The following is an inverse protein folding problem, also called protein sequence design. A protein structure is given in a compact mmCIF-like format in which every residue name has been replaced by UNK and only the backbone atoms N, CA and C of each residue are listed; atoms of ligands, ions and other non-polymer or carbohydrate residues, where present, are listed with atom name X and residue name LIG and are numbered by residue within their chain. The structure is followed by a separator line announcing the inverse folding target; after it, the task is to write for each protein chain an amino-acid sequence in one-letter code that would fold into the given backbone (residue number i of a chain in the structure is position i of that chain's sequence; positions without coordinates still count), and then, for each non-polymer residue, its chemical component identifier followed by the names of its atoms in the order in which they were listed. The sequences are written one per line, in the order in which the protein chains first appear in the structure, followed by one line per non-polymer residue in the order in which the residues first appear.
data_IF_903876471707
#
_entry.id   IF_903876471707
#
_cell.length_a   1.000
_cell.length_b   1.000
_cell.length_c   1.000
_cell.angle_alpha   90.00
_cell.angle_beta   90.00
_cell.angle_gamma   90.00
#
_symmetry.space_group_name_H-M   'P 1'
#
loop_
_entity.id
_entity.type
_entity.pdbx_description
1 polymer ?
#
# COMPACT_ATOMS: atom_id res chain seq x y z
N UNK A 1 -26.86 3.58 -2.82
CA UNK A 1 -27.60 4.56 -1.81
C UNK A 1 -26.65 5.45 -1.40
N UNK A 2 -27.97 6.27 -0.86
CA UNK A 2 -26.83 8.38 -0.54
C UNK A 2 -27.37 7.99 0.74
N UNK A 3 -26.34 8.81 2.10
CA UNK A 3 -26.62 8.57 2.93
C UNK A 3 -26.28 9.54 3.76
N UNK A 4 -26.71 10.62 4.84
CA UNK A 4 -25.81 11.91 5.26
C UNK A 4 -25.45 11.13 6.55
N UNK A 5 -24.27 11.18 7.19
CA UNK A 5 -23.94 10.88 8.31
C UNK A 5 -23.10 12.48 8.99
N UNK A 6 -23.20 12.84 10.00
CA UNK A 6 -22.63 13.55 11.23
C UNK A 6 -20.79 13.53 10.88
N UNK A 7 -20.16 14.56 10.39
CA UNK A 7 -18.70 14.68 10.30
C UNK A 7 -17.83 13.61 11.13
N UNK A 8 -18.16 14.02 12.48
CA UNK A 8 -17.43 13.66 13.51
C UNK A 8 -16.95 11.77 13.60
N UNK A 9 -18.74 11.18 13.39
CA UNK A 9 -18.75 10.31 12.94
C UNK A 9 -18.67 9.54 11.98
N UNK A 10 -18.27 10.43 10.65
CA UNK A 10 -17.66 9.48 8.98
C UNK A 10 -16.75 8.84 9.01
N UNK A 11 -15.94 8.81 9.80
CA UNK A 11 -14.61 7.92 9.91
C UNK A 11 -15.14 5.84 10.04
N UNK A 12 -16.04 5.97 11.32
CA UNK A 12 -16.28 4.74 11.65
C UNK A 12 -17.14 4.04 10.79
N UNK A 13 -17.98 4.89 10.24
CA UNK A 13 -18.86 4.21 8.87
C UNK A 13 -17.89 4.03 7.97
N UNK A 14 -16.95 4.77 7.27
CA UNK A 14 -16.13 4.66 6.41
C UNK A 14 -15.13 3.20 6.89
N UNK A 15 -14.71 3.08 8.36
CA UNK A 15 -13.46 1.51 8.65
C UNK A 15 -14.60 0.37 7.82
N UNK A 16 -16.05 0.69 8.81
CA UNK A 16 -16.84 -0.59 8.11
C UNK A 16 -17.52 -0.60 6.67
N UNK A 17 -17.65 0.06 5.96
CA UNK A 17 -17.69 0.07 5.01
C UNK A 17 -16.78 -0.73 3.84
N UNK A 18 -15.59 -0.05 4.25
CA UNK A 18 -14.71 -0.56 3.71
C UNK A 18 -13.79 -1.51 3.82
N UNK A 19 -13.70 -2.36 5.08
CA UNK A 19 -13.28 -3.58 5.83
C UNK A 19 -14.54 -5.03 4.71
N UNK A 20 -15.83 -4.21 4.79
CA UNK A 20 -16.87 -5.23 3.89
C UNK A 20 -16.19 -4.99 2.28
N UNK A 21 -15.36 -4.21 1.76
CA UNK A 21 -14.69 -4.13 0.16
C UNK A 21 -15.89 -3.17 -0.55
N UNK A 22 -16.58 -2.77 0.20
CA UNK A 22 -17.64 -1.46 -0.59
C UNK A 22 -16.51 -0.08 -1.01
N UNK A 23 -16.80 0.69 -1.94
CA UNK A 23 -15.95 1.78 -2.49
C UNK A 23 -17.22 2.92 -1.73
N UNK A 24 -16.43 4.08 -1.48
CA UNK A 24 -17.36 4.97 -0.71
C UNK A 24 -17.04 6.07 -1.51
N UNK A 25 -18.09 7.05 -2.21
CA UNK A 25 -17.92 8.45 -2.50
C UNK A 25 -17.79 9.57 -1.18
N UNK A 26 -17.08 10.39 -0.68
CA UNK A 26 -17.21 11.29 -0.02
C UNK A 26 -18.11 12.53 -1.09
N UNK A 27 -19.22 12.76 -0.68
CA UNK A 27 -19.63 14.16 -0.95
C UNK A 27 -20.06 15.15 -0.41
N UNK A 28 -19.32 16.66 -1.09
CA UNK A 28 -19.40 17.61 0.03
C UNK A 28 -20.16 18.46 -0.93
N UNK A 29 -20.79 19.46 0.07
CA UNK A 29 -21.83 21.14 -0.29
C UNK A 29 -20.65 21.76 -0.73
N UNK A 30 -20.51 22.45 -2.15
CA UNK A 30 -19.79 23.24 -3.04
C UNK A 30 -19.93 24.71 -2.54
N UNK A 31 -21.22 24.53 -2.19
CA UNK A 31 -21.77 26.17 -2.00
C UNK A 31 -22.40 26.84 -0.20
N UNK A 32 -22.00 28.16 0.03
CA UNK A 32 -23.05 28.25 1.58
C UNK A 32 -24.43 27.88 1.16
N UNK A 33 -25.06 27.33 2.24
CA UNK A 33 -26.80 26.79 1.95
C UNK A 33 -27.31 28.14 2.38
N UNK A 34 -26.83 29.17 2.68
CA UNK A 34 -27.21 30.50 2.70
C UNK A 34 -27.27 31.63 1.69
N UNK A 35 -26.54 31.18 0.69
CA UNK A 35 -26.57 31.87 -0.79
C UNK A 35 -26.84 30.68 -2.10
N UNK A 36 -27.56 29.85 -1.92
CA UNK A 36 -28.07 28.76 -2.70
C UNK A 36 -29.39 29.05 -2.96
N UNK A 37 -29.68 29.61 -4.60
CA UNK A 37 -30.95 29.91 -4.79
C UNK A 37 -31.46 28.06 -5.27
N UNK A 38 -31.81 27.77 -4.03
CA UNK A 38 -32.37 26.27 -4.22
C UNK A 38 -31.73 24.97 -3.85
N UNK A 39 -31.48 24.20 -4.48
CA UNK A 39 -31.04 23.07 -4.19
C UNK A 39 -29.39 22.84 -3.64
N UNK A 40 -28.71 23.05 -2.87
CA UNK A 40 -27.05 23.07 -2.99
C UNK A 40 -26.40 22.38 -3.55
N UNK A 41 -25.61 22.76 -4.07
CA UNK A 41 -24.59 22.64 -5.46
C UNK A 41 -23.43 21.38 -4.78
N UNK A 42 -23.49 19.68 -4.63
CA UNK A 42 -22.90 19.28 -4.33
C UNK A 42 -21.95 17.88 -5.39
N UNK A 43 -20.18 18.04 -5.08
CA UNK A 43 -19.97 17.07 -6.03
C UNK A 43 -18.84 16.40 -4.35
N UNK A 44 -18.50 15.15 -5.85
CA UNK A 44 -17.66 14.30 -5.15
C UNK A 44 -16.49 14.28 -5.24
N UNK A 45 -15.79 14.52 -3.94
CA UNK A 45 -14.50 15.45 -3.55
C UNK A 45 -13.22 14.12 -3.51
N UNK A 46 -13.80 12.98 -2.92
CA UNK A 46 -12.79 11.59 -3.25
C UNK A 46 -13.89 10.47 -2.81
N UNK A 47 -12.84 9.35 -3.72
CA UNK A 47 -13.50 7.74 -3.86
C UNK A 47 -12.70 7.45 -2.64
N UNK A 48 -13.04 6.38 -1.42
CA UNK A 48 -12.37 5.62 -0.57
C UNK A 48 -13.06 4.12 -1.19
N UNK A 49 -11.68 3.79 -1.48
CA UNK A 49 -11.46 1.97 -1.75
C UNK A 49 -10.81 1.65 -1.05
N UNK A 50 -11.00 -0.05 -1.01
CA UNK A 50 -10.05 -0.82 0.36
C UNK A 50 -8.74 -0.73 0.08
N UNK A 51 -8.11 -0.35 -1.43
CA UNK A 51 -6.65 0.12 -1.61
C UNK A 51 -6.35 1.11 -1.50
N UNK A 52 -7.26 2.09 -1.50
CA UNK A 52 -6.67 3.90 -1.54
C UNK A 52 -6.80 4.64 0.10
N UNK A 53 -7.23 3.59 1.03
CA UNK A 53 -7.24 4.12 2.88
C UNK A 53 -6.58 4.78 2.97
N UNK A 54 -6.13 6.09 3.52
CA UNK A 54 -5.35 7.04 3.97
C UNK A 54 -5.50 7.12 5.17
N UNK A 55 -7.03 6.93 5.86
CA UNK A 55 -7.08 7.08 7.43
C UNK A 55 -6.66 6.29 8.14
N UNK A 56 -6.99 6.20 9.49
CA UNK A 56 -6.49 5.69 10.33
C UNK A 56 -7.56 4.19 10.39
N UNK A 57 -8.30 3.89 9.33
CA UNK A 57 -8.40 2.60 9.60
C UNK A 57 -8.38 1.52 9.28
N UNK A 58 -6.77 1.40 9.42
CA UNK A 58 -5.83 0.27 9.37
C UNK A 58 -4.53 -0.07 10.66
N UNK A 59 -4.17 -0.61 11.53
CA UNK A 59 -3.22 -0.85 12.53
C UNK A 59 -1.85 0.26 11.56
N UNK A 60 -1.91 1.14 12.20
CA UNK A 60 -0.89 2.17 12.41
C UNK A 60 0.84 1.84 11.13
N UNK A 61 0.64 0.19 12.12
CA UNK A 61 1.91 -0.91 11.66
C UNK A 61 2.12 -1.64 10.78
N UNK A 62 0.57 -1.67 10.40
CA UNK A 62 0.54 -2.51 8.93
C UNK A 62 0.31 -1.56 7.65
N UNK A 63 1.25 -1.96 6.40
CA UNK A 63 0.78 -1.29 4.76
C UNK A 63 -0.07 -2.30 4.19
N UNK A 64 -1.24 -1.11 3.51
CA UNK A 64 -2.00 -2.22 2.42
C UNK A 64 -1.70 -1.33 1.36
N UNK A 65 -1.97 -2.72 0.40
CA UNK A 65 -1.87 -1.91 -1.14
C UNK A 65 -2.81 -2.00 -1.84
N UNK A 66 -2.84 -1.05 -2.88
CA UNK A 66 -3.22 -1.06 -4.19
C UNK A 66 -2.56 -1.63 -5.08
N UNK A 67 -2.95 -2.69 -6.33
CA UNK A 67 -1.98 -2.66 -6.95
C UNK A 67 -2.40 -2.81 -8.58
N UNK A 68 -2.26 -2.71 -9.96
CA UNK A 68 -2.61 -2.53 -11.07
C UNK A 68 -1.43 -3.99 -11.84
N UNK A 69 -2.18 -4.47 -12.46
CA UNK A 69 -1.57 -5.01 -13.60
C UNK A 69 -1.90 -5.20 -14.55
N UNK A 70 -0.73 -5.25 -15.62
CA UNK A 70 -1.09 -5.70 -16.94
C UNK A 70 -0.41 -7.24 -17.51
N UNK A 71 -0.80 -7.62 -18.13
CA UNK A 71 -0.19 -9.07 -18.92
C UNK A 71 0.49 -8.56 -19.73
N UNK A 72 1.45 -9.15 -20.01
CA UNK A 72 2.28 -9.41 -21.68
C UNK A 72 2.41 -10.47 -22.35
N UNK A 73 2.91 -11.24 -23.12
CA UNK A 73 2.92 -12.54 -23.33
C UNK A 73 3.50 -13.59 -22.63
N UNK A 74 4.64 -12.92 -21.91
CA UNK A 74 5.71 -14.07 -21.03
C UNK A 74 5.77 -13.93 -19.50
N UNK A 75 4.99 -12.84 -19.31
CA UNK A 75 5.11 -12.31 -18.00
C UNK A 75 3.56 -11.51 -16.94
N UNK A 76 3.62 -11.04 -16.16
CA UNK A 76 3.11 -10.08 -15.55
C UNK A 76 3.70 -9.12 -15.05
N UNK A 77 3.14 -8.02 -15.11
CA UNK A 77 4.08 -6.12 -14.53
C UNK A 77 2.97 -6.43 -13.38
N UNK A 78 3.00 -5.64 -12.30
CA UNK A 78 2.79 -5.47 -11.36
C UNK A 78 3.20 -4.23 -10.63
N UNK A 79 2.40 -2.74 -10.78
CA UNK A 79 2.63 -1.38 -10.00
C UNK A 79 1.84 -1.65 -8.86
N UNK A 80 2.51 -1.64 -7.85
CA UNK A 80 2.21 -1.37 -5.91
C UNK A 80 2.11 -0.10 -5.56
N UNK A 81 1.22 0.11 -4.94
CA UNK A 81 1.15 1.70 -4.10
C UNK A 81 0.80 1.35 -2.76
N UNK A 82 1.41 1.79 -1.69
CA UNK A 82 0.60 2.17 -0.54
C UNK A 82 0.70 3.89 -0.34
N UNK A 83 -1.02 3.81 -0.79
CA UNK A 83 -1.41 5.32 -0.70
C UNK A 83 -1.10 6.51 0.44
N UNK A 84 -1.29 5.85 1.72
CA UNK A 84 -0.86 6.44 2.68
C UNK A 84 0.52 6.58 3.02
N UNK A 85 1.35 6.25 2.67
CA UNK A 85 2.41 7.28 2.76
C UNK A 85 3.41 7.12 1.30
N UNK A 86 2.77 6.86 0.31
CA UNK A 86 3.45 6.93 -0.90
C UNK A 86 4.34 6.56 -1.49
N UNK A 87 4.69 5.20 -0.62
CA UNK A 87 5.69 4.05 -1.35
C UNK A 87 4.92 3.63 -2.49
N UNK A 88 5.92 3.12 -3.00
CA UNK A 88 5.29 2.58 -4.71
C UNK A 88 6.29 1.64 -5.24
N UNK A 89 6.12 0.66 -5.92
CA UNK A 89 7.46 0.17 -6.91
C UNK A 89 6.53 -0.59 -7.92
N UNK A 90 7.52 -1.16 -8.56
CA UNK A 90 6.84 -2.01 -10.31
C UNK A 90 7.85 -4.16 -9.82
N UNK A 91 7.22 -4.35 -9.65
CA UNK A 91 7.24 -6.09 -9.99
C UNK A 91 6.92 -6.99 -10.93
N UNK A 92 7.67 -7.66 -11.54
CA UNK A 92 7.50 -9.01 -12.45
C UNK A 92 7.59 -9.91 -11.85
N UNK A 93 6.64 -10.97 -12.99
CA UNK A 93 6.48 -12.46 -12.72
C UNK A 93 6.04 -13.46 -13.76
N UNK A 94 6.72 -14.38 -14.04
CA UNK A 94 6.35 -15.39 -14.78
C UNK A 94 4.60 -15.19 -15.50
N UNK A 95 4.46 -15.78 -16.42
CA UNK A 95 2.68 -15.68 -16.57
C UNK A 95 2.36 -17.21 -16.03
N UNK A 96 2.88 -17.41 -15.00
CA UNK A 96 1.37 -18.43 -13.60
C UNK A 96 0.70 -17.61 -13.21
N UNK A 97 -0.64 -18.50 -13.25
CA UNK A 97 -1.82 -18.08 -12.32
C UNK A 97 -1.27 -17.70 -10.71
N UNK A 98 -0.36 -19.06 -10.24
CA UNK A 98 -0.49 -19.20 -9.46
C UNK A 98 0.80 -18.21 -8.26
N UNK A 99 1.87 -17.83 -9.49
CA UNK A 99 2.78 -17.09 -9.27
C UNK A 99 2.19 -15.48 -8.69
N UNK A 100 1.48 -15.25 -9.51
CA UNK A 100 0.60 -13.92 -9.45
C UNK A 100 0.20 -13.86 -8.69
N UNK A 101 -0.87 -14.94 -8.40
CA UNK A 101 -1.71 -14.85 -7.29
C UNK A 101 -0.66 -14.70 -5.21
N UNK A 102 -0.05 -15.14 -5.58
CA UNK A 102 1.23 -15.70 -4.58
C UNK A 102 1.77 -13.66 -4.34
N UNK A 103 2.14 -13.55 -5.29
CA UNK A 103 2.56 -12.30 -4.88
C UNK A 103 1.66 -11.10 -4.46
N UNK A 104 0.15 -11.23 -5.36
CA UNK A 104 -0.80 -10.51 -4.60
C UNK A 104 -1.37 -10.50 -2.89
N UNK A 105 -0.95 -11.76 -2.56
CA UNK A 105 -1.01 -12.26 -1.12
C UNK A 105 -0.18 -11.71 -0.65
N UNK A 106 1.22 -11.75 -0.86
CA UNK A 106 2.93 -11.81 -0.50
C UNK A 106 2.83 -10.33 -0.49
N UNK A 107 2.39 -9.25 -0.90
CA UNK A 107 1.98 -8.01 -0.63
C UNK A 107 1.58 -7.28 -0.13
N UNK A 108 0.38 -8.45 0.63
CA UNK A 108 -0.96 -7.53 1.10
C UNK A 108 -2.11 -6.67 0.32
N UNK A 109 -1.67 -6.90 -0.82
CA UNK A 109 -2.78 -6.18 -1.69
C UNK A 109 -4.43 -5.81 -1.81
N UNK A 110 -4.77 -5.43 -1.25
CA UNK A 110 -6.76 -5.01 -1.02
C UNK A 110 -7.48 -5.61 -2.25
N UNK A 111 -6.91 -4.17 -2.92
CA UNK A 111 -7.39 -4.24 -4.38
C UNK A 111 -6.54 -4.17 -5.34
N UNK A 112 -6.82 -4.85 -6.57
CA UNK A 112 -6.49 -5.04 -7.66
C UNK A 112 -7.09 -4.24 -9.04
N UNK A 113 -6.59 -3.25 -9.55
CA UNK A 113 -6.62 -2.46 -10.72
C UNK A 113 -6.06 -3.01 -12.38
N UNK A 114 -7.36 -3.88 -12.87
CA UNK A 114 -7.03 -4.23 -14.56
C UNK A 114 -8.08 -3.80 -15.70
N UNK A 115 -7.47 -3.86 -16.40
CA UNK A 115 -8.23 -3.64 -17.70
C UNK A 115 -9.92 -4.57 -18.15
N UNK A 116 -10.55 -4.32 -18.28
CA UNK A 116 -11.89 -5.10 -18.64
C UNK A 116 -11.49 -6.54 -19.59
N UNK A 117 -10.74 -6.47 -20.18
CA UNK A 117 -10.50 -7.78 -21.22
C UNK A 117 -9.64 -8.50 -20.04
N UNK A 118 -9.18 -8.38 -18.90
CA UNK A 118 -8.03 -9.58 -18.11
C UNK A 118 -8.71 -10.49 -17.93
N UNK A 119 -8.47 -11.44 -17.53
CA UNK A 119 -8.44 -13.23 -17.30
C UNK A 119 -9.48 -13.20 -16.26
N UNK A 120 -11.10 -13.46 -16.68
CA UNK A 120 -12.03 -13.28 -15.50
C UNK A 120 -11.42 -14.96 -14.69
N UNK A 121 -11.10 -15.45 -14.85
CA UNK A 121 -10.33 -16.85 -14.19
C UNK A 121 -9.54 -16.24 -13.16
N UNK A 122 -8.38 -15.65 -13.06
CA UNK A 122 -8.11 -14.69 -12.33
C UNK A 122 -9.09 -13.86 -11.23
N UNK A 123 -9.77 -13.24 -11.66
CA UNK A 123 -10.50 -11.97 -11.40
C UNK A 123 -11.43 -12.96 -10.31
N UNK A 124 -12.20 -14.18 -10.69
CA UNK A 124 -12.51 -15.23 -9.31
C UNK A 124 -12.18 -15.35 -8.92
N UNK A 125 -10.78 -16.11 -8.73
CA UNK A 125 -9.99 -16.12 -7.66
C UNK A 125 -9.38 -15.38 -6.57
N UNK A 126 -8.96 -13.77 -7.67
CA UNK A 126 -8.70 -12.91 -6.18
C UNK A 126 -10.31 -12.41 -5.40
N UNK A 127 -11.32 -12.41 -6.07
CA UNK A 127 -12.82 -11.92 -5.51
C UNK A 127 -13.07 -13.02 -4.12
N UNK A 128 -12.45 -14.48 -4.53
CA UNK A 128 -12.46 -16.03 -3.45
C UNK A 128 -11.71 -15.24 -2.51
N UNK A 129 -10.68 -14.50 -2.39
CA UNK A 129 -9.73 -13.73 -1.63
C UNK A 129 -9.69 -13.03 -0.84
N UNK A 130 -11.23 -12.14 -1.11
CA UNK A 130 -11.97 -10.95 -0.77
C UNK A 130 -10.76 -9.98 -1.14
N UNK A 131 -9.78 -9.86 -2.38
CA UNK A 131 -9.64 -9.13 -3.10
C UNK A 131 -10.61 -7.85 -3.78
N UNK A 132 -10.58 -6.85 -3.48
CA UNK A 132 -11.69 -6.24 -4.63
C UNK A 132 -10.74 -5.99 -5.95
N UNK A 133 -11.73 -5.84 -6.95
CA UNK A 133 -11.15 -5.62 -8.25
C UNK A 133 -11.83 -4.19 -9.09
N UNK A 134 -11.14 -3.67 -9.49
CA UNK A 134 -11.63 -2.42 -10.25
C UNK A 134 -10.60 -2.31 -11.52
N UNK A 135 -11.59 -1.64 -12.40
CA UNK A 135 -11.23 -1.30 -13.84
C UNK A 135 -10.56 0.46 -14.56
N UNK A 136 -9.37 0.12 -14.71
CA UNK A 136 -9.07 1.44 -15.27
C UNK A 136 -8.59 0.70 -17.38
N UNK A 137 -8.57 1.60 -17.89
CA UNK A 137 -8.82 0.92 -19.34
C UNK A 137 -7.33 2.67 -19.87
N UNK A 138 -7.18 3.63 -19.24
CA UNK A 138 -5.57 4.33 -19.80
C UNK A 138 -4.51 3.65 -18.74
N UNK A 139 -3.50 3.53 -19.63
CA UNK A 139 -2.46 3.46 -18.97
C UNK A 139 -1.19 4.08 -19.65
N UNK A 140 -1.79 5.46 -20.24
CA UNK A 140 -0.89 6.48 -20.21
C UNK A 140 -0.29 6.82 -19.01
N UNK A 141 1.33 7.85 -19.05
CA UNK A 141 1.84 8.31 -18.03
C UNK A 141 1.50 9.61 -18.35
N UNK A 142 0.92 10.63 -17.56
CA UNK A 142 0.99 11.89 -17.42
C UNK A 142 2.27 13.04 -17.68
N UNK A 143 2.87 13.61 -18.43
CA UNK A 143 4.40 14.57 -17.71
C UNK A 143 4.71 15.09 -16.71
N UNK A 144 3.72 15.33 -15.65
CA UNK A 144 3.95 15.82 -14.41
C UNK A 144 4.19 14.37 -13.62
N UNK A 145 4.28 13.40 -14.36
CA UNK A 145 4.75 12.05 -13.31
C UNK A 145 5.96 11.62 -13.86
N UNK A 146 6.40 11.87 -14.87
CA UNK A 146 7.95 11.80 -15.31
C UNK A 146 9.07 11.88 -14.41
N UNK A 147 9.38 12.27 -13.36
CA UNK A 147 9.82 12.55 -12.35
C UNK A 147 9.77 10.79 -11.43
N UNK A 148 8.86 10.65 -11.10
CA UNK A 148 8.64 9.69 -10.29
C UNK A 148 8.56 7.89 -11.37
N UNK A 149 9.10 8.10 -12.87
CA UNK A 149 9.14 6.90 -13.17
C UNK A 149 10.43 6.63 -14.18
N UNK A 150 11.42 7.43 -13.36
CA UNK A 150 12.96 7.35 -14.22
C UNK A 150 13.58 5.86 -14.08
N UNK A 151 13.09 5.28 -12.94
CA UNK A 151 13.64 3.90 -12.89
C UNK A 151 12.92 2.73 -13.91
N UNK A 152 11.83 2.74 -14.52
CA UNK A 152 11.18 2.45 -15.38
C UNK A 152 11.13 2.35 -16.62
N UNK A 153 11.89 1.55 -16.91
CA UNK A 153 12.47 1.34 -18.45
C UNK A 153 12.00 0.54 -19.31
N UNK A 154 11.50 -0.60 -18.77
CA UNK A 154 10.47 -1.41 -20.00
C UNK A 154 9.26 -1.24 -20.06
N UNK A 155 8.54 -1.20 -21.40
CA UNK A 155 7.11 -0.62 -21.23
C UNK A 155 6.08 -1.04 -20.75
N UNK A 156 5.75 -2.64 -20.48
CA UNK A 156 5.02 -3.06 -20.03
C UNK A 156 5.14 -2.32 -18.35
N UNK A 157 6.22 -2.57 -17.94
CA UNK A 157 6.16 -1.65 -16.38
C UNK A 157 5.60 -0.17 -16.29
N UNK A 158 5.63 0.48 -17.28
CA UNK A 158 5.31 2.09 -17.27
C UNK A 158 3.51 1.94 -17.80
N UNK A 159 2.98 0.75 -18.65
CA UNK A 159 1.36 0.41 -18.72
C UNK A 159 1.23 0.16 -17.52
N UNK A 160 1.64 -0.50 -16.18
CA UNK A 160 1.01 -1.08 -15.24
C UNK A 160 0.76 0.06 -14.42
N UNK A 161 2.16 0.78 -14.09
CA UNK A 161 2.17 2.23 -13.43
C UNK A 161 1.36 2.89 -13.73
N UNK A 162 0.94 3.67 -15.55
CA UNK A 162 0.18 4.49 -15.63
C UNK A 162 -1.42 3.91 -15.62
N UNK A 163 -1.38 2.96 -15.35
CA UNK A 163 -3.01 2.55 -15.23
C UNK A 163 -3.54 2.73 -12.99
N UNK A 164 -1.66 2.62 -12.64
CA UNK A 164 -1.77 2.33 -11.45
C UNK A 164 -2.57 4.34 -11.11
N UNK A 165 -1.92 5.14 -11.68
CA UNK A 165 -1.46 6.41 -11.62
C UNK A 165 -3.04 7.08 -12.09
N UNK A 166 -3.73 6.45 -13.10
CA UNK A 166 -4.91 7.09 -13.45
C UNK A 166 -6.29 6.15 -12.68
N UNK A 167 -5.83 5.33 -12.10
CA UNK A 167 -6.60 5.05 -10.94
C UNK A 167 -6.71 5.46 -9.72
N UNK A 168 -5.45 6.01 -9.55
CA UNK A 168 -5.28 7.62 -8.32
C UNK A 168 -6.25 8.49 -8.68
N UNK A 169 -5.84 9.13 -9.60
CA UNK A 169 -6.83 10.18 -9.95
C UNK A 169 -7.60 10.34 -9.87
N UNK A 170 -8.36 9.25 -10.41
CA UNK A 170 -9.96 8.99 -10.43
C UNK A 170 -10.19 9.16 -9.15
N UNK A 171 -9.86 8.58 -8.40
CA UNK A 171 -10.23 8.23 -6.82
C UNK A 171 -10.14 9.15 -5.79
N UNK A 172 -8.90 9.65 -5.99
CA UNK A 172 -8.55 10.68 -4.81
C UNK A 172 -8.59 12.21 -5.23
N UNK A 173 -8.70 12.45 -6.26
CA UNK A 173 -9.58 14.00 -7.37
C UNK A 173 -8.25 15.31 -6.74
N UNK A 174 -7.00 14.76 -6.34
CA UNK A 174 -6.43 15.80 -6.30
C UNK A 174 -4.85 15.55 -6.84
N UNK A 175 -3.77 15.78 -6.47
CA UNK A 175 -2.83 15.52 -7.26
C UNK A 175 -1.83 14.96 -6.21
N UNK A 176 -1.20 13.45 -7.05
CA UNK A 176 -0.62 12.92 -6.05
C UNK A 176 0.78 13.02 -5.91
N UNK A 177 1.45 14.54 -5.29
CA UNK A 177 2.57 15.21 -5.30
C UNK A 177 3.35 14.51 -3.88
N UNK A 178 2.78 13.63 -3.08
CA UNK A 178 2.96 12.51 -1.64
C UNK A 178 3.75 11.54 -2.69
N UNK A 179 3.91 10.86 -3.74
CA UNK A 179 4.11 9.62 -4.25
C UNK A 179 5.63 9.79 -4.21
N UNK A 180 6.44 8.49 -3.78
CA UNK A 180 7.79 9.00 -4.18
C UNK A 180 8.27 8.28 -5.28
N UNK A 181 9.50 8.47 -5.95
CA UNK A 181 9.80 8.12 -6.92
C UNK A 181 9.56 6.14 -7.03
N UNK A 182 9.44 6.09 -8.26
CA UNK A 182 9.25 4.62 -8.31
C UNK A 182 10.24 3.33 -8.22
N UNK A 183 10.36 2.52 -7.54
CA UNK A 183 11.22 1.78 -7.88
C UNK A 183 10.98 0.17 -8.54
N UNK A 184 11.94 -0.43 -9.10
CA UNK A 184 11.63 -1.45 -9.90
C UNK A 184 12.30 -2.43 -8.87
N UNK A 185 11.40 -3.57 -8.18
CA UNK A 185 11.96 -4.99 -7.74
C UNK A 185 12.24 -5.95 -8.38
N UNK A 186 13.33 -6.63 -8.25
CA UNK A 186 13.59 -7.79 -9.11
C UNK A 186 13.96 -8.66 -7.74
N UNK A 187 13.49 -10.23 -8.27
CA UNK A 187 14.11 -11.45 -7.55
C UNK A 187 15.30 -11.49 -6.75
N UNK A 188 16.61 -10.84 -7.59
CA UNK A 188 18.10 -10.92 -6.50
C UNK A 188 17.90 -10.03 -5.41
N UNK A 189 17.14 -9.17 -4.78
CA UNK A 189 17.55 -8.17 -4.05
C UNK A 189 17.35 -9.11 -2.76
N UNK A 190 16.22 -9.48 -2.45
CA UNK A 190 16.15 -10.50 -1.26
C UNK A 190 15.61 -11.79 -1.18
N UNK A 191 16.14 -12.39 -0.27
CA UNK A 191 16.10 -13.94 -0.01
C UNK A 191 13.92 -14.26 -0.53
N UNK A 192 13.57 -14.97 -1.43
CA UNK A 192 12.55 -15.12 -1.56
C UNK A 192 11.82 -16.55 -0.98
N UNK A 193 10.35 -16.07 -0.80
CA UNK A 193 9.89 -16.70 0.35
C UNK A 193 8.46 -16.16 -0.52
N UNK A 194 7.85 -17.46 -0.41
CA UNK A 194 6.03 -17.88 -0.67
C UNK A 194 5.71 -17.22 0.63
N UNK A 195 4.07 -16.64 -0.53
CA UNK A 195 3.46 -16.16 0.43
C UNK A 195 3.07 -17.51 1.86
N UNK A 196 2.91 -18.89 1.41
CA UNK A 196 2.69 -20.19 2.71
C UNK A 196 3.86 -20.57 3.42
N UNK A 197 4.88 -19.91 2.88
CA UNK A 197 6.14 -20.29 4.12
C UNK A 197 5.99 -19.08 4.91
N UNK A 198 5.54 -17.59 4.67
CA UNK A 198 5.87 -16.67 5.60
C UNK A 198 5.12 -17.01 6.64
N UNK A 199 3.19 -17.46 6.37
CA UNK A 199 2.60 -17.70 7.33
C UNK A 199 2.93 -18.75 7.82
N UNK A 200 3.36 -19.84 7.76
CA UNK A 200 3.70 -21.20 8.47
C UNK A 200 4.82 -21.03 9.25
N UNK A 201 5.78 -20.08 9.06
CA UNK A 201 6.66 -19.49 10.22
C UNK A 201 6.23 -18.57 10.94
N UNK A 202 5.00 -18.14 10.87
CA UNK A 202 4.77 -17.06 11.81
C UNK A 202 4.91 -15.96 11.33
N UNK A 203 5.64 -15.56 10.55
CA UNK A 203 6.62 -14.28 10.77
C UNK A 203 6.07 -13.04 11.11
N UNK A 204 4.95 -12.32 10.64
CA UNK A 204 3.91 -11.03 10.24
C UNK A 204 2.44 -11.42 10.79
N UNK A 205 1.86 -12.56 10.80
CA UNK A 205 0.53 -12.84 10.72
C UNK A 205 0.56 -14.80 11.20
N UNK A 206 0.03 -14.76 12.25
CA UNK A 206 -0.44 -15.82 13.05
C UNK A 206 -1.13 -16.82 11.79
N UNK A 207 -0.58 -17.93 12.30
CA UNK A 207 -1.35 -19.05 11.61
C UNK A 207 -2.95 -19.43 11.89
N UNK A 208 -3.30 -18.94 13.19
CA UNK A 208 -4.76 -18.77 14.57
C UNK A 208 -4.94 -17.74 14.62
N UNK A 209 -6.07 -17.09 14.25
CA UNK A 209 -6.41 -15.71 14.90
C UNK A 209 -6.67 -15.55 16.01
N UNK A 210 -7.03 -17.19 16.68
CA UNK A 210 -7.75 -17.57 17.99
C UNK A 210 -6.75 -16.99 19.45
N UNK A 211 -6.52 -15.95 19.66
CA UNK A 211 -5.72 -15.82 21.13
C UNK A 211 -4.78 -14.65 21.08
N UNK A 212 -3.97 -15.18 21.88
CA UNK A 212 -2.53 -13.95 22.13
C UNK A 212 -1.30 -15.15 21.27
N UNK A 213 -1.56 -14.65 19.59
CA UNK A 213 -0.47 -15.66 18.52
C UNK A 213 0.45 -14.65 19.22
N UNK A 214 1.88 -14.90 19.52
CA UNK A 214 3.07 -14.28 19.00
C UNK A 214 3.59 -14.84 17.13
N UNK A 215 4.02 -13.69 16.59
CA UNK A 215 4.50 -13.75 15.40
C UNK A 215 6.12 -13.12 16.21
N UNK A 216 7.32 -13.73 14.61
CA UNK A 216 8.29 -13.18 14.89
C UNK A 216 8.30 -11.44 15.31
N UNK A 217 7.73 -11.33 14.09
CA UNK A 217 7.67 -9.53 14.17
C UNK A 217 7.08 -8.65 15.29
N UNK A 218 5.88 -9.57 16.21
CA UNK A 218 5.32 -8.85 17.17
C UNK A 218 6.21 -9.03 18.71
N UNK A 219 7.63 -10.27 18.51
CA UNK A 219 8.28 -10.35 19.48
C UNK A 219 8.99 -9.55 19.53
N UNK A 220 9.61 -9.08 18.15
CA UNK A 220 10.85 -8.32 17.92
C UNK A 220 10.75 -6.57 18.01
N UNK A 221 9.18 -6.21 17.84
CA UNK A 221 8.35 -5.19 17.67
C UNK A 221 8.64 -4.22 19.04
N UNK A 222 10.05 -3.87 19.23
CA UNK A 222 10.25 -2.72 20.76
C UNK A 222 10.08 -1.11 19.97
N UNK A 223 10.07 -0.75 18.69
CA UNK A 223 10.04 0.12 17.26
C UNK A 223 9.19 1.42 18.67
N UNK A 224 9.59 2.52 18.68
CA UNK A 224 9.49 3.54 19.19
C UNK A 224 8.27 4.57 18.12
N UNK A 225 8.18 4.24 16.83
CA UNK A 225 7.69 4.96 16.18
C UNK A 225 6.91 4.11 15.19
N UNK A 226 5.88 4.23 14.38
CA UNK A 226 5.25 3.58 13.77
C UNK A 226 5.90 3.39 12.31
N UNK A 227 6.53 4.21 11.66
CA UNK A 227 7.21 4.02 10.73
C UNK A 227 8.92 3.17 10.79
N UNK A 228 9.17 3.16 11.59
CA UNK A 228 10.03 1.99 12.23
C UNK A 228 9.41 0.82 12.59
N UNK A 229 9.01 0.03 13.22
CA UNK A 229 7.73 -0.95 12.97
C UNK A 229 7.33 -1.65 11.47
N UNK A 230 6.72 -0.38 10.93
CA UNK A 230 6.99 -1.05 9.48
C UNK A 230 7.88 -1.12 8.51
N UNK A 231 9.15 -0.63 8.99
CA UNK A 231 10.28 -1.17 8.49
C UNK A 231 10.65 -2.25 8.68
N UNK A 232 10.89 -2.49 10.15
CA UNK A 232 11.30 -3.84 10.86
C UNK A 232 10.50 -4.77 10.02
N UNK A 233 9.12 -4.94 9.93
CA UNK A 233 8.18 -5.80 9.46
C UNK A 233 9.10 -5.74 7.78
N UNK A 234 9.25 -5.25 6.87
CA UNK A 234 9.44 -5.07 5.46
C UNK A 234 11.21 -6.09 5.82
N UNK A 235 11.85 -5.48 7.11
CA UNK A 235 13.19 -6.50 6.65
C UNK A 235 12.73 -8.25 7.01
N UNK A 236 11.80 -8.05 7.81
CA UNK A 236 11.29 -9.82 8.19
C UNK A 236 10.76 -10.21 6.82
N UNK A 237 9.93 -9.44 6.26
CA UNK A 237 9.39 -10.20 4.99
C UNK A 237 10.33 -10.32 3.85
N UNK A 238 11.29 -9.08 3.76
CA UNK A 238 12.40 -9.31 2.63
C UNK A 238 13.60 -9.27 2.99
N UNK A 239 14.12 -10.24 3.39
CA UNK A 239 15.87 -10.46 3.89
C UNK A 239 17.05 -10.31 2.83
N UNK A 240 17.74 -9.32 3.41
CA UNK A 240 18.90 -9.43 2.58
C UNK A 240 19.47 -10.82 1.73
N UNK A 241 20.01 -10.68 1.08
CA UNK A 241 20.46 -11.61 0.33
C UNK A 241 21.94 -11.34 0.05
N UNK A 242 22.37 -9.59 -0.36
CA UNK A 242 23.93 -9.16 -0.50
C UNK A 242 24.56 -9.34 1.10
N UNK A 243 25.67 -9.85 1.09
CA UNK A 243 26.36 -9.55 2.21
C UNK A 243 27.20 -8.48 2.98
N UNK A 244 27.09 -7.88 2.48
CA UNK A 244 27.93 -6.06 2.29
C UNK A 244 26.65 -5.36 3.00
N UNK A 245 25.64 -5.42 2.25
CA UNK A 245 24.17 -5.03 3.34
C UNK A 245 23.85 -5.44 4.65
N UNK A 246 23.86 -7.00 4.19
CA UNK A 246 23.69 -7.43 5.85
C UNK A 246 25.34 -6.95 6.62
N UNK A 247 26.08 -6.89 6.28
CA UNK A 247 27.18 -6.51 7.25
C UNK A 247 27.43 -5.37 8.34
N UNK A 248 26.64 -4.50 6.87
CA UNK A 248 26.80 -2.80 6.78
C UNK A 248 25.36 -2.76 8.40
N UNK A 249 24.34 -3.49 8.37
CA UNK A 249 23.47 -3.38 9.44
C UNK A 249 23.94 -4.16 10.45
N UNK A 250 24.67 -5.10 10.59
CA UNK A 250 25.27 -5.43 11.72
C UNK A 250 26.14 -4.51 12.44
N UNK A 251 27.08 -3.67 11.66
CA UNK A 251 28.09 -2.78 12.20
C UNK A 251 27.05 -1.88 12.94
N UNK A 252 25.94 -1.24 12.03
CA UNK A 252 24.64 -0.50 12.91
C UNK A 252 24.71 -0.59 14.08
N UNK A 253 24.06 -2.15 13.92
CA UNK A 253 23.62 -2.61 15.59
C UNK A 253 24.36 -2.88 16.65
N UNK A 254 26.00 -3.26 16.21
CA UNK A 254 26.88 -3.01 16.80
C UNK A 254 27.30 -2.30 17.69
N UNK A 255 26.96 -0.91 16.97
CA UNK A 255 27.53 0.25 17.35
C UNK A 255 26.74 0.75 18.00
N UNK A 256 25.28 0.77 18.07
CA UNK A 256 24.12 1.06 19.16
C UNK A 256 24.26 0.16 20.25
N UNK A 257 24.86 -1.01 20.18
CA UNK A 257 24.93 -2.19 21.23
C UNK A 257 26.06 -1.36 22.22
N UNK A 258 27.13 -1.15 21.54
CA UNK A 258 28.54 -0.64 22.22
C UNK A 258 28.24 0.87 22.80
N UNK A 259 27.31 1.73 22.42
CA UNK A 259 27.31 3.16 22.37
C UNK A 259 25.36 3.71 23.50
N UNK A 260 25.44 3.25 24.36
CA UNK A 260 24.32 3.10 25.14
C UNK A 260 23.86 4.49 25.36
N UNK A 261 24.55 5.57 25.62
CA UNK A 261 23.71 6.90 25.39
C UNK A 261 23.48 7.66 24.35
N UNK A 262 24.26 7.29 23.39
CA UNK A 262 23.89 7.37 21.98
C UNK A 262 22.47 6.47 21.85
N UNK A 263 22.33 5.42 22.12
CA UNK A 263 20.94 4.73 21.51
C UNK A 263 20.23 4.96 22.60
N UNK A 264 20.14 5.18 24.07
CA UNK A 264 18.96 6.16 24.44
C UNK A 264 18.99 6.94 23.74
N UNK A 265 19.29 8.13 23.87
CA UNK A 265 18.88 9.41 23.24
C UNK A 265 18.38 9.50 22.03
N UNK A 266 18.77 8.53 21.09
CA UNK A 266 18.06 8.32 19.90
C UNK A 266 16.64 7.48 19.99
N UNK A 267 16.62 6.99 20.71
CA UNK A 267 15.15 6.20 21.43
C UNK A 267 13.82 7.02 21.77
N UNK A 268 14.64 8.04 22.90
CA UNK A 268 14.05 9.17 23.14
C UNK A 268 13.20 10.27 22.20
N UNK A 269 14.42 10.31 21.55
CA UNK A 269 13.90 11.46 20.58
C UNK A 269 13.08 10.73 19.41
N UNK A 270 12.97 9.50 19.01
CA UNK A 270 11.94 8.56 18.22
C UNK A 270 10.71 8.56 19.30
N UNK A 271 10.52 8.93 20.26
CA UNK A 271 9.41 8.37 20.82
C UNK A 271 8.32 9.69 20.83
N UNK A 272 9.09 10.79 20.18
CA UNK A 272 7.93 11.82 20.22
C UNK A 272 7.84 12.06 18.85
N UNK A 273 8.05 11.19 17.30
CA UNK A 273 7.87 11.50 16.39
C UNK A 273 6.50 11.01 15.88
N UNK A 274 6.11 11.99 15.35
CA UNK A 274 4.67 11.59 14.63
C UNK A 274 4.95 10.73 13.09
N UNK A 275 4.07 9.86 12.48
CA UNK A 275 4.29 9.03 11.57
C UNK A 275 4.05 10.09 10.68
N UNK A 276 5.45 10.44 9.94
CA UNK A 276 5.65 11.53 8.88
C UNK A 276 5.19 11.10 7.57
N UNK A 277 5.30 10.03 7.17
CA UNK A 277 5.01 9.80 6.25
C UNK A 277 3.43 9.66 5.59
N UNK A 278 2.61 9.42 6.44
CA UNK A 278 1.10 9.68 6.29
C UNK A 278 0.51 10.81 6.77
N UNK A 279 1.83 11.78 7.20
CA UNK A 279 1.14 13.29 7.96
C UNK A 279 1.16 13.67 6.20
N UNK A 280 2.30 13.40 5.55
CA UNK A 280 2.48 14.04 4.47
C UNK A 280 1.51 13.82 3.24
N UNK A 281 1.11 12.64 3.22
CA UNK A 281 0.02 11.96 2.25
C UNK A 281 -1.05 12.84 2.94
N UNK A 282 -1.61 13.17 3.45
CA UNK A 282 -3.02 13.66 4.29
C UNK A 282 -3.11 15.58 3.69
N UNK A 283 -1.73 16.10 3.58
CA UNK A 283 -1.40 16.96 3.56
C UNK A 283 -1.32 17.56 2.17
N UNK A 284 -1.04 16.66 1.02
CA UNK A 284 -1.00 16.98 -0.49
C UNK A 284 -2.04 16.72 -0.81
#
# INVERSE_FOLDING_TARGET
PMCGVPHHAVQSYIQRLVARGYKIAIVEQMQDPKEAQGIVQRDVIRVITPGTVMEEITDEKSSVYLAAITDYSYGYSIAFVEVSTGENYVENCEHKDSVLLQLILKNNAREIVVHKGFREKIIKQLRNMQVTISYCEDDSIDSQYFPLCEAIKKEYDRRSYGMMLHYLEETQRHMLSHLQPCTVETEASSLYMDYSTRINLELTKPLHENGKAITLWSFLDVCKSAMGSRQLRKWIEKPLVDQELIEDRYAKVEWLMKNFMARSSVRESLYNIYDLQRLIARCA
#
